data_IF_859900547527
#
_entry.id   IF_859900547527
#
_cell.length_a   1.000
_cell.length_b   1.000
_cell.length_c   1.000
_cell.angle_alpha   90.00
_cell.angle_beta   90.00
_cell.angle_gamma   90.00
#
_symmetry.space_group_name_H-M   'P 1'
#
loop_
_entity.id
_entity.type
_entity.pdbx_description
1 polymer ?
#
# COMPACT_ATOMS: atom_id res chain seq x y z
N UNK A 1 -20.01 45.59 28.55
CA UNK A 1 -20.46 44.80 29.21
C UNK A 1 -20.40 43.51 28.25
N UNK A 2 -19.85 42.25 29.02
CA UNK A 2 -20.56 41.04 28.96
C UNK A 2 -21.03 39.94 27.66
N UNK A 3 -20.86 38.65 27.20
CA UNK A 3 -19.89 37.80 28.17
C UNK A 3 -19.17 36.86 27.02
N UNK A 4 -17.88 36.23 27.61
CA UNK A 4 -17.47 35.05 27.05
C UNK A 4 -18.27 33.88 28.05
N UNK A 5 -18.29 32.70 27.18
CA UNK A 5 -18.84 31.92 27.64
C UNK A 5 -18.10 30.85 26.69
N UNK A 6 -17.32 29.74 27.13
CA UNK A 6 -16.79 28.86 28.34
C UNK A 6 -17.57 27.90 28.52
N UNK A 7 -16.96 26.59 27.75
CA UNK A 7 -17.58 25.68 28.84
C UNK A 7 -17.30 24.25 27.61
N UNK A 8 -15.64 23.73 28.34
CA UNK A 8 -15.30 23.09 29.21
C UNK A 8 -15.80 21.64 29.01
N UNK A 9 -14.61 20.50 28.66
CA UNK A 9 -14.44 19.43 28.85
C UNK A 9 -15.71 18.67 29.54
N UNK A 10 -15.82 17.34 28.79
CA UNK A 10 -16.45 16.33 29.59
C UNK A 10 -15.64 15.24 29.28
N UNK A 11 -14.48 14.93 30.28
CA UNK A 11 -13.78 13.44 30.69
C UNK A 11 -14.46 12.68 31.19
N UNK A 12 -14.51 11.44 30.93
CA UNK A 12 -14.82 9.94 31.86
C UNK A 12 -16.74 9.64 31.85
N UNK A 13 -16.26 8.67 31.28
CA UNK A 13 -16.79 7.28 32.15
C UNK A 13 -17.27 6.19 31.38
N UNK A 14 -16.41 4.82 30.98
CA UNK A 14 -16.73 3.68 30.96
C UNK A 14 -16.44 3.05 31.63
N UNK A 15 -16.38 2.26 32.38
CA UNK A 15 -15.83 1.62 33.67
C UNK A 15 -15.47 0.29 33.31
N UNK A 16 -13.73 0.19 33.76
CA UNK A 16 -13.87 -0.95 34.03
C UNK A 16 -14.35 -2.04 35.02
N UNK A 17 -15.04 -3.04 34.38
CA UNK A 17 -15.76 -4.53 34.83
C UNK A 17 -14.64 -5.39 35.29
N UNK A 18 -13.95 -5.54 36.04
CA UNK A 18 -13.19 -6.65 36.57
C UNK A 18 -14.13 -7.90 37.12
N UNK A 19 -14.74 -9.15 36.31
CA UNK A 19 -14.93 -10.22 36.65
C UNK A 19 -13.54 -11.19 36.70
N UNK A 20 -13.17 -11.69 37.77
CA UNK A 20 -11.97 -12.67 38.13
C UNK A 20 -12.94 -13.94 37.94
N UNK A 21 -12.27 -14.94 36.39
CA UNK A 21 -12.16 -16.12 36.44
C UNK A 21 -10.66 -16.74 36.27
N UNK A 22 -10.29 -17.25 37.00
CA UNK A 22 -9.78 -19.11 36.50
C UNK A 22 -8.20 -18.76 35.76
N UNK A 23 -7.04 -18.66 35.85
CA UNK A 23 -5.90 -19.13 35.03
C UNK A 23 -6.09 -20.99 34.92
N UNK A 24 -6.26 -21.11 33.71
CA UNK A 24 -5.85 -22.35 33.60
C UNK A 24 -4.42 -22.61 32.72
N UNK A 25 -3.59 -22.93 33.01
CA UNK A 25 -1.83 -23.32 31.85
C UNK A 25 -2.92 -24.22 31.70
N UNK A 26 -2.80 -24.57 30.46
CA UNK A 26 -3.49 -25.39 29.09
C UNK A 26 -2.19 -24.68 28.42
N UNK A 27 -1.90 -26.12 27.35
CA UNK A 27 -0.53 -26.26 26.77
C UNK A 27 -0.31 -25.01 25.53
N UNK A 28 0.99 -24.68 25.58
CA UNK A 28 1.39 -23.21 24.33
C UNK A 28 0.95 -23.93 23.29
N UNK A 29 -0.22 -23.44 22.56
CA UNK A 29 -0.23 -23.61 21.85
C UNK A 29 0.42 -23.13 20.84
N UNK A 30 1.68 -23.77 19.96
CA UNK A 30 2.89 -23.02 19.00
C UNK A 30 1.67 -22.86 18.41
N UNK A 31 2.40 -21.84 17.92
CA UNK A 31 2.26 -20.33 17.40
C UNK A 31 1.85 -20.71 16.02
N UNK A 32 0.52 -21.15 15.43
CA UNK A 32 0.28 -21.25 13.93
C UNK A 32 0.65 -20.21 13.47
N UNK A 33 2.16 -19.48 12.63
CA UNK A 33 2.41 -18.63 12.18
C UNK A 33 1.48 -18.78 10.90
N UNK A 34 0.34 -18.17 10.23
CA UNK A 34 0.29 -17.94 9.11
C UNK A 34 1.25 -18.12 7.88
N UNK A 35 0.86 -19.25 6.75
CA UNK A 35 1.82 -19.38 5.84
C UNK A 35 1.76 -17.63 5.55
N UNK A 36 0.96 -16.52 5.12
CA UNK A 36 1.48 -15.29 5.07
C UNK A 36 2.43 -14.60 6.12
N UNK A 37 2.23 -14.67 7.26
CA UNK A 37 3.31 -14.39 8.43
C UNK A 37 5.02 -14.91 7.85
N UNK A 38 4.86 -15.78 7.48
CA UNK A 38 6.18 -16.81 7.30
C UNK A 38 6.93 -16.19 6.19
N UNK A 39 5.48 -15.66 4.87
CA UNK A 39 6.24 -14.99 3.84
C UNK A 39 6.75 -13.59 3.86
N UNK A 40 6.58 -12.61 4.93
CA UNK A 40 7.12 -11.65 5.10
C UNK A 40 7.95 -11.13 6.43
N UNK A 41 8.02 -12.31 7.14
CA UNK A 41 9.13 -12.65 8.08
C UNK A 41 10.49 -11.72 8.28
N UNK A 42 11.22 -12.40 6.92
CA UNK A 42 12.22 -11.01 7.07
C UNK A 42 11.97 -9.83 6.13
N UNK A 43 11.41 -9.26 6.10
CA UNK A 43 11.45 -7.82 6.17
C UNK A 43 10.68 -7.03 6.94
N UNK A 44 11.40 -5.99 6.98
CA UNK A 44 11.56 -4.76 7.97
C UNK A 44 9.96 -4.13 8.05
N UNK A 45 8.94 -4.40 8.79
CA UNK A 45 7.37 -3.99 9.06
C UNK A 45 7.51 -2.72 8.69
N UNK A 46 8.17 -1.64 8.48
CA UNK A 46 7.43 -0.48 8.18
C UNK A 46 7.62 -0.19 6.91
N UNK A 47 8.79 -0.89 6.30
CA UNK A 47 8.65 -0.94 4.57
C UNK A 47 7.90 -2.03 3.70
N UNK A 48 6.82 -3.23 4.65
CA UNK A 48 6.12 -3.97 4.06
C UNK A 48 4.93 -3.28 4.38
N UNK A 49 4.50 -2.22 5.48
CA UNK A 49 3.38 -1.29 5.79
C UNK A 49 3.53 0.00 4.30
N UNK A 50 4.69 0.36 4.44
CA UNK A 50 4.59 0.99 3.22
C UNK A 50 4.42 0.84 1.51
N UNK A 51 4.67 -0.69 1.37
CA UNK A 51 4.15 -1.05 0.00
C UNK A 51 2.92 -1.61 0.10
N UNK A 52 2.02 -1.84 1.42
CA UNK A 52 0.48 -2.25 1.00
C UNK A 52 0.49 -0.83 1.21
N UNK A 53 1.02 0.47 1.63
CA UNK A 53 0.06 2.00 1.51
C UNK A 53 0.11 2.56 0.30
N UNK A 54 1.22 1.97 -0.53
CA UNK A 54 1.18 2.13 -2.18
C UNK A 54 -0.44 1.89 -2.84
N UNK A 55 -1.04 0.29 -2.67
CA UNK A 55 -1.95 0.65 -3.30
C UNK A 55 -3.08 1.58 -3.30
N UNK A 56 -3.61 1.85 -2.10
CA UNK A 56 -4.34 3.11 -2.01
C UNK A 56 -3.74 4.05 -2.65
N UNK A 57 -2.43 4.78 -2.41
CA UNK A 57 -2.01 5.43 -3.50
C UNK A 57 -2.41 5.50 -4.73
N UNK A 58 -2.17 4.78 -5.48
CA UNK A 58 -2.21 3.84 -6.64
C UNK A 58 -4.02 4.31 -7.08
N UNK A 59 -4.83 3.49 -5.77
CA UNK A 59 -5.88 4.16 -6.59
C UNK A 59 -6.17 5.60 -6.38
N UNK A 60 -5.73 6.28 -5.84
CA UNK A 60 -6.10 7.94 -5.33
C UNK A 60 -5.13 8.41 -6.82
N UNK A 61 -4.30 7.83 -7.62
CA UNK A 61 -3.92 8.70 -8.78
C UNK A 61 -4.88 7.46 -9.33
N UNK A 62 -5.00 7.05 -10.13
CA UNK A 62 -6.37 6.30 -10.83
C UNK A 62 -7.77 7.39 -10.71
N UNK A 63 -8.35 7.48 -9.57
CA UNK A 63 -9.47 8.47 -9.30
C UNK A 63 -9.02 10.21 -9.83
N UNK A 64 -8.25 10.52 -8.91
CA UNK A 64 -7.32 11.78 -9.20
C UNK A 64 -7.78 12.09 -11.12
N UNK A 65 -6.88 10.93 -11.67
CA UNK A 65 -6.71 11.52 -13.53
C UNK A 65 -8.60 11.21 -13.45
N UNK A 66 -9.26 10.06 -13.14
CA UNK A 66 -10.53 10.43 -13.42
C UNK A 66 -11.26 11.93 -13.42
N UNK A 67 -11.46 12.35 -12.33
CA UNK A 67 -11.59 13.72 -11.60
C UNK A 67 -10.93 14.60 -12.98
N UNK A 68 -10.41 14.34 -13.88
CA UNK A 68 -9.42 15.09 -14.41
C UNK A 68 -8.28 16.24 -14.09
N UNK A 69 -8.02 15.43 -12.55
CA UNK A 69 -6.30 16.27 -12.38
C UNK A 69 -5.40 16.01 -13.11
N UNK A 70 -4.62 17.26 -13.09
CA UNK A 70 -2.98 17.05 -14.34
C UNK A 70 -2.19 15.63 -13.40
N UNK A 71 -1.30 15.29 -14.47
CA UNK A 71 -0.32 14.96 -14.19
C UNK A 71 0.72 15.59 -13.02
N UNK A 72 0.91 17.22 -13.53
CA UNK A 72 1.67 18.40 -12.84
C UNK A 72 1.20 18.47 -11.56
N UNK A 73 0.04 18.52 -10.92
CA UNK A 73 -0.89 18.82 -10.17
C UNK A 73 -0.59 17.72 -8.88
N UNK A 74 -0.48 16.48 -9.69
CA UNK A 74 -0.22 15.03 -8.44
C UNK A 74 1.16 15.02 -8.13
N UNK A 75 2.18 15.70 -9.32
CA UNK A 75 3.59 15.57 -8.75
C UNK A 75 3.90 16.65 -7.97
N UNK A 76 3.55 17.80 -7.84
CA UNK A 76 3.44 19.52 -7.35
C UNK A 76 4.01 18.89 -5.99
N UNK A 77 3.01 17.91 -4.95
CA UNK A 77 3.38 18.10 -3.77
C UNK A 77 4.70 17.05 -3.82
N UNK A 78 4.97 16.30 -4.44
CA UNK A 78 6.07 15.61 -4.04
C UNK A 78 7.31 15.77 -4.42
N UNK A 79 8.50 15.38 -3.63
CA UNK A 79 9.85 15.81 -3.78
C UNK A 79 10.45 15.27 -5.11
N UNK A 80 11.28 16.13 -5.94
CA UNK A 80 11.74 15.38 -6.84
C UNK A 80 12.49 14.68 -6.63
N UNK A 81 12.88 13.55 -8.17
CA UNK A 81 13.29 12.18 -8.06
C UNK A 81 15.02 12.43 -7.86
N UNK A 82 15.51 13.72 -7.78
CA UNK A 82 16.90 13.92 -7.11
C UNK A 82 17.23 14.46 -5.84
N UNK A 83 16.10 15.38 -5.73
CA UNK A 83 16.20 15.40 -4.25
C UNK A 83 15.62 13.94 -3.40
N UNK A 84 14.71 12.78 -3.53
CA UNK A 84 14.26 11.69 -3.02
C UNK A 84 16.11 10.99 -3.21
N UNK A 85 16.25 10.84 -4.37
CA UNK A 85 17.80 10.00 -4.70
C UNK A 85 19.14 10.32 -3.67
N UNK A 86 18.85 11.56 -2.76
CA UNK A 86 19.68 12.37 -2.14
C UNK A 86 19.48 12.03 -0.49
N UNK A 87 18.46 11.40 0.00
CA UNK A 87 17.82 11.40 1.18
C UNK A 87 18.56 10.48 1.67
N UNK A 88 19.05 10.51 3.15
CA UNK A 88 19.73 10.02 3.88
C UNK A 88 19.05 8.15 4.42
N UNK A 89 19.89 7.17 4.92
CA UNK A 89 19.38 5.96 4.96
C UNK A 89 18.69 6.19 5.82
N UNK A 90 18.40 6.98 6.54
CA UNK A 90 17.39 6.94 7.82
C UNK A 90 15.71 7.18 7.38
N UNK A 91 16.26 7.81 6.30
CA UNK A 91 14.33 7.94 5.62
C UNK A 91 14.13 7.05 4.28
N UNK A 92 15.07 6.07 3.99
CA UNK A 92 14.40 4.86 3.27
C UNK A 92 13.65 4.40 2.69
N UNK A 93 12.23 4.55 3.74
CA UNK A 93 11.71 4.70 3.51
C UNK A 93 10.27 5.50 2.81
N UNK A 94 10.90 7.05 2.87
CA UNK A 94 10.02 7.93 2.36
C UNK A 94 10.89 8.09 1.25
N UNK A 95 12.31 7.91 0.72
CA UNK A 95 12.88 7.39 -1.11
C UNK A 95 12.06 6.61 -1.22
N UNK A 96 11.74 5.50 -1.02
CA UNK A 96 10.89 4.33 -1.89
C UNK A 96 9.37 4.82 -1.55
N UNK A 97 8.60 5.34 -0.97
CA UNK A 97 7.35 5.54 -1.34
C UNK A 97 7.80 7.10 -2.08
N UNK A 98 8.12 7.44 -2.15
CA UNK A 98 8.12 8.84 -2.99
C UNK A 98 8.73 8.74 -4.42
N UNK A 99 9.79 7.63 -4.66
CA UNK A 99 10.02 6.83 -5.85
C UNK A 99 9.32 6.36 -6.76
N UNK A 100 8.27 5.36 -5.91
CA UNK A 100 7.46 4.66 -6.47
C UNK A 100 5.95 5.52 -6.60
N UNK A 101 5.45 6.42 -6.10
CA UNK A 101 4.32 7.36 -6.29
C UNK A 101 4.83 8.17 -7.83
N UNK A 102 6.55 8.75 -8.21
CA UNK A 102 6.41 8.59 -9.46
C UNK A 102 6.28 7.88 -10.54
N UNK A 103 6.25 6.84 -10.32
CA UNK A 103 6.35 6.31 -10.90
C UNK A 103 4.60 5.59 -11.33
N UNK A 104 4.42 5.71 -10.10
CA UNK A 104 3.07 5.75 -10.22
C UNK A 104 1.57 6.76 -10.83
N UNK A 105 2.36 8.31 -10.88
CA UNK A 105 1.83 8.86 -11.55
C UNK A 105 2.07 8.95 -13.04
N UNK A 106 3.13 8.62 -12.76
CA UNK A 106 3.52 8.39 -14.88
C UNK A 106 2.88 7.28 -15.49
N UNK A 107 3.04 6.49 -14.63
CA UNK A 107 1.93 4.73 -15.60
C UNK A 107 0.63 5.18 -15.58
N UNK A 108 0.07 5.72 -14.56
CA UNK A 108 -1.48 6.16 -15.12
C UNK A 108 -1.88 7.08 -15.70
N UNK A 109 -0.98 8.22 -16.19
CA UNK A 109 -1.51 9.14 -17.04
C UNK A 109 -0.46 8.84 -18.07
N UNK A 110 0.34 7.71 -18.33
CA UNK A 110 0.44 7.62 -19.89
C UNK A 110 0.09 6.30 -20.45
N UNK A 111 -0.36 5.85 -19.77
CA UNK A 111 -1.19 4.66 -20.18
C UNK A 111 -3.04 4.46 -20.47
N UNK A 112 -3.50 3.41 -20.92
CA UNK A 112 -5.38 3.38 -20.66
C UNK A 112 -5.40 3.29 -19.06
N UNK A 113 -6.21 3.39 -18.37
CA UNK A 113 -7.06 3.06 -17.14
C UNK A 113 -7.31 1.37 -16.78
N UNK A 114 -6.44 1.01 -16.12
CA UNK A 114 -6.68 -0.07 -15.83
C UNK A 114 -7.47 0.03 -14.59
N UNK A 115 -8.68 -1.20 -14.31
CA UNK A 115 -9.42 -1.28 -13.10
C UNK A 115 -8.17 -1.52 -11.80
N UNK A 116 -9.20 -0.58 -11.15
CA UNK A 116 -8.34 0.59 -9.58
C UNK A 116 -7.65 -1.23 -9.02
N UNK A 117 -8.20 -2.29 -8.30
CA UNK A 117 -8.37 -3.63 -8.10
C UNK A 117 -6.87 -4.01 -8.88
N UNK A 118 -6.56 -4.42 -9.85
CA UNK A 118 -5.88 -5.07 -10.65
C UNK A 118 -4.61 -4.31 -10.05
N UNK A 119 -4.13 -2.60 -10.71
CA UNK A 119 -3.30 -1.70 -11.02
C UNK A 119 -2.60 -1.40 -9.24
N UNK A 120 -3.76 -1.53 -8.48
CA UNK A 120 -3.38 -1.50 -7.09
C UNK A 120 -2.73 -2.54 -6.71
N UNK A 121 -3.05 -3.74 -6.99
CA UNK A 121 -2.51 -5.16 -6.26
C UNK A 121 -0.79 -5.56 -6.87
N UNK A 122 -1.17 -5.06 -8.22
CA UNK A 122 0.29 -4.49 -9.02
C UNK A 122 1.12 -3.92 -8.09
N UNK A 123 0.68 -2.75 -8.27
CA UNK A 123 1.75 -1.72 -7.42
C UNK A 123 2.05 -2.11 -6.45
N UNK A 124 1.81 -3.03 -5.27
CA UNK A 124 2.18 -2.85 -3.65
C UNK A 124 2.62 -4.54 -3.83
N UNK A 125 2.46 -5.20 -5.14
CA UNK A 125 3.38 -6.67 -5.11
C UNK A 125 4.43 -6.14 -5.52
N UNK A 126 4.72 -5.35 -6.57
CA UNK A 126 6.30 -4.96 -7.07
C UNK A 126 7.07 -4.25 -6.28
N UNK A 127 6.42 -3.64 -5.23
CA UNK A 127 7.01 -3.43 -4.38
C UNK A 127 7.74 -4.29 -3.49
N UNK A 128 6.73 -5.06 -2.77
CA UNK A 128 7.15 -6.19 -1.95
C UNK A 128 8.27 -7.12 -2.33
N UNK A 129 8.40 -7.19 -3.58
CA UNK A 129 9.22 -7.62 -4.58
C UNK A 129 10.64 -7.39 -4.91
N UNK A 130 10.49 -6.51 -4.53
CA UNK A 130 11.63 -5.15 -4.57
C UNK A 130 12.74 -5.27 -3.41
N UNK A 131 11.55 -5.10 -2.27
CA UNK A 131 12.20 -5.51 -1.20
C UNK A 131 12.66 -6.98 -0.74
N UNK A 132 12.37 -7.97 -1.58
CA UNK A 132 12.68 -9.26 -0.74
C UNK A 132 13.80 -9.36 -2.58
N UNK A 133 14.28 -8.81 -3.08
CA UNK A 133 15.30 -8.76 -4.04
C UNK A 133 14.78 -10.15 -5.34
N UNK A 134 13.67 -9.97 -5.49
CA UNK A 134 13.04 -10.44 -6.42
C UNK A 134 12.63 -9.87 -7.74
N UNK A 135 13.20 -10.65 -9.05
CA UNK A 135 12.68 -10.03 -10.02
C UNK A 135 11.09 -9.25 -10.43
N UNK A 136 10.75 -8.30 -10.87
CA UNK A 136 10.00 -7.73 -11.12
C UNK A 136 10.06 -7.31 -12.50
N UNK A 137 8.68 -7.31 -13.36
CA UNK A 137 9.11 -6.72 -14.47
C UNK A 137 9.47 -5.39 -14.87
N UNK A 138 10.70 -5.88 -15.84
CA UNK A 138 11.55 -4.66 -16.46
C UNK A 138 11.13 -3.18 -16.84
N UNK A 139 9.68 -3.00 -17.60
CA UNK A 139 9.44 -2.34 -18.27
C UNK A 139 7.72 -2.17 -18.04
N UNK A 140 6.79 -1.53 -17.70
CA UNK A 140 5.58 -1.19 -17.27
C UNK A 140 4.90 -1.53 -18.57
N UNK A 141 5.39 -1.09 -20.16
CA UNK A 141 4.56 -1.25 -20.80
C UNK A 141 4.16 -3.05 -21.05
N UNK A 142 5.02 -3.79 -20.88
CA UNK A 142 4.40 -5.56 -20.69
C UNK A 142 3.73 -5.72 -20.14
N UNK A 143 3.83 -5.54 -18.52
CA UNK A 143 3.06 -5.60 -17.77
C UNK A 143 1.71 -4.92 -17.56
N UNK A 144 1.58 -3.89 -18.47
CA UNK A 144 0.03 -3.02 -18.57
C UNK A 144 -0.45 -3.86 -19.84
N UNK A 145 0.13 -4.65 -20.64
CA UNK A 145 -0.61 -5.68 -21.85
C UNK A 145 -1.19 -6.64 -21.18
N UNK A 146 -0.50 -7.06 -19.96
CA UNK A 146 -1.02 -8.15 -19.26
C UNK A 146 -1.56 -8.00 -17.86
N UNK A 147 -1.60 -6.99 -17.48
CA UNK A 147 -3.02 -6.46 -16.85
C UNK A 147 -4.17 -6.35 -17.52
N UNK A 148 -4.25 -5.64 -18.24
CA UNK A 148 -5.14 -5.58 -19.37
C UNK A 148 -5.77 -6.94 -19.07
N UNK A 149 -5.18 -8.20 -19.75
CA UNK A 149 -5.78 -9.38 -19.80
C UNK A 149 -6.24 -9.82 -17.83
N UNK A 150 -5.91 -9.32 -17.02
CA UNK A 150 -6.51 -9.53 -15.78
C UNK A 150 -8.03 -9.04 -15.28
N UNK A 151 -8.41 -8.06 -16.30
CA UNK A 151 -9.60 -7.27 -16.53
C UNK A 151 -10.66 -8.81 -16.52
N UNK A 152 -10.55 -9.56 -17.38
CA UNK A 152 -11.61 -10.38 -17.64
C UNK A 152 -11.72 -11.55 -17.02
N UNK A 153 -11.16 -12.19 -16.00
CA UNK A 153 -11.18 -12.40 -14.63
C UNK A 153 -12.49 -12.57 -14.12
N UNK A 154 -13.51 -13.34 -13.76
CA UNK A 154 -14.94 -13.48 -13.04
C UNK A 154 -14.39 -12.54 -11.82
N UNK A 155 -13.70 -12.74 -10.86
CA UNK A 155 -14.24 -12.46 -10.13
C UNK A 155 -12.83 -11.25 -9.07
N UNK A 156 -13.57 -10.37 -8.77
CA UNK A 156 -12.28 -9.58 -8.04
C UNK A 156 -10.66 -10.19 -6.99
N UNK A 157 -10.83 -11.34 -6.50
CA UNK A 157 -9.55 -11.94 -5.93
C UNK A 157 -8.85 -12.79 -7.06
N UNK A 158 -9.37 -13.29 -8.46
CA UNK A 158 -8.46 -13.97 -9.24
C UNK A 158 -8.36 -12.45 -9.97
N UNK A 159 -9.06 -11.67 -10.15
CA UNK A 159 -7.86 -9.94 -10.82
C UNK A 159 -6.93 -10.14 -9.64
N UNK A 160 -7.20 -9.60 -8.56
CA UNK A 160 -5.76 -9.40 -7.93
C UNK A 160 -4.94 -10.25 -7.73
N UNK A 161 -5.20 -11.96 -7.72
CA UNK A 161 -4.44 -12.82 -8.01
C UNK A 161 -3.38 -12.92 -9.50
N UNK A 162 -4.33 -12.37 -10.45
CA UNK A 162 -4.06 -11.82 -11.93
C UNK A 162 -2.91 -11.42 -12.13
N UNK A 163 -2.94 -10.24 -11.42
CA UNK A 163 -2.22 -9.08 -11.13
C UNK A 163 -0.90 -9.31 -10.28
N UNK A 164 -0.77 -9.77 -9.47
CA UNK A 164 0.31 -9.96 -8.23
C UNK A 164 1.04 -11.47 -9.51
N UNK A 165 0.48 -12.21 -10.04
CA UNK A 165 0.99 -12.80 -10.48
C UNK A 165 2.02 -12.36 -11.84
N UNK A 166 1.46 -10.85 -12.54
CA UNK A 166 1.85 -9.85 -13.44
C UNK A 166 2.91 -9.65 -12.85
N UNK A 167 3.13 -9.33 -11.49
CA UNK A 167 4.33 -8.61 -10.89
C UNK A 167 5.30 -9.77 -10.72
N UNK A 168 5.22 -11.06 -10.88
CA UNK A 168 6.27 -12.01 -11.09
C UNK A 168 5.93 -12.90 -9.42
N UNK A 169 4.94 -12.55 -9.13
CA UNK A 169 4.19 -14.01 -7.93
C UNK A 169 4.06 -14.77 -7.93
N UNK A 170 4.21 -16.37 -7.76
CA UNK A 170 3.34 -17.65 -8.14
C UNK A 170 2.20 -17.37 -7.69
N UNK A 171 0.97 -17.97 -8.46
CA UNK A 171 0.20 -17.95 -7.81
C UNK A 171 0.10 -19.39 -6.66
#
# INVERSE_FOLDING_TARGET
MKSLISLLAIFALISCSTNGNKVSSGPKNEKQIDKADSLLADLAPEKVKACLSLASMARSAIFNREKGVSKESLLAPLPTKEQLNSYPKNMDVQKMMGLTMHEIVSEVYNYQPLESEIYSSYTAEVCLRKLKNTAVPERFTEAHKELKECEVEETEKNRILCAMAVAGSKP
#
